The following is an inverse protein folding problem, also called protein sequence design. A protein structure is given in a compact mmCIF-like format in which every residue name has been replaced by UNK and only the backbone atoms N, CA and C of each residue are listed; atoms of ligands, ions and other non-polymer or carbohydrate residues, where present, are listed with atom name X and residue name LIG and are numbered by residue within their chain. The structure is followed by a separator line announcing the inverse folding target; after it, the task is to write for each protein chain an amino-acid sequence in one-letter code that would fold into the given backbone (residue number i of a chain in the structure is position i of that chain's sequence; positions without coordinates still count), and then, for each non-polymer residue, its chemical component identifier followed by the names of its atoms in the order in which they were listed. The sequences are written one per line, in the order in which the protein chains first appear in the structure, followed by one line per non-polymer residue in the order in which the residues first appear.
data_IF_221360954855
#
_entry.id   IF_221360954855
#
_cell.length_a   1.000
_cell.length_b   1.000
_cell.length_c   1.000
_cell.angle_alpha   90.00
_cell.angle_beta   90.00
_cell.angle_gamma   90.00
#
_symmetry.space_group_name_H-M   'P 1'
#
loop_
_entity.id
_entity.type
_entity.pdbx_description
1 polymer ?
#
# COMPACT_ATOMS: atom_id res chain seq x y z
N UNK A 1 16.73 -20.83 3.76
CA UNK A 1 16.73 -20.72 2.97
C UNK A 1 16.56 -19.08 2.49
N UNK A 2 17.51 -18.56 2.55
CA UNK A 2 17.29 -16.57 1.85
C UNK A 2 16.82 -16.79 0.59
N UNK A 3 15.69 -16.07 0.65
CA UNK A 3 15.15 -15.42 -0.57
C UNK A 3 15.98 -14.31 -1.22
N UNK A 4 17.17 -14.61 -2.58
CA UNK A 4 17.80 -14.12 -3.10
C UNK A 4 16.13 -13.01 -3.40
N UNK A 5 16.18 -11.73 -3.33
CA UNK A 5 15.41 -10.64 -4.07
C UNK A 5 16.46 -10.22 -4.92
N UNK A 6 16.00 -9.33 -6.14
CA UNK A 6 16.41 -8.96 -7.16
C UNK A 6 17.10 -6.79 -6.63
N UNK A 7 17.72 -6.67 -7.32
CA UNK A 7 18.44 -5.05 -7.10
C UNK A 7 17.18 -4.34 -6.95
N UNK A 8 15.95 -4.66 -7.23
CA UNK A 8 14.99 -3.59 -7.25
C UNK A 8 14.26 -3.45 -6.17
N UNK A 9 13.79 -4.88 -5.39
CA UNK A 9 13.44 -5.30 -4.23
C UNK A 9 14.44 -4.66 -3.21
N UNK A 10 16.04 -4.76 -3.13
CA UNK A 10 17.04 -4.19 -2.55
C UNK A 10 17.07 -2.35 -2.26
N UNK A 11 16.53 -1.99 -3.90
CA UNK A 11 16.65 -0.74 -3.78
C UNK A 11 15.33 -0.42 -2.52
N UNK A 12 14.14 -0.97 -2.63
CA UNK A 12 12.76 -0.52 -1.82
C UNK A 12 13.09 -0.87 -0.56
N UNK A 13 13.79 -2.20 -0.25
CA UNK A 13 14.27 -2.51 1.09
C UNK A 13 14.77 -1.49 1.82
N UNK A 14 15.87 -0.95 0.97
CA UNK A 14 17.22 -0.06 1.91
C UNK A 14 16.11 1.33 2.26
N UNK A 15 15.02 1.66 1.36
CA UNK A 15 14.82 2.95 1.49
C UNK A 15 14.15 3.18 3.18
N UNK A 16 13.76 4.80 3.34
CA UNK A 16 14.05 5.26 4.85
C UNK A 16 12.57 4.22 5.21
N UNK A 17 12.33 3.24 6.55
CA UNK A 17 11.24 3.27 6.94
C UNK A 17 10.68 3.99 7.91
N UNK A 18 9.34 4.52 7.90
CA UNK A 18 8.57 5.38 8.78
C UNK A 18 7.77 4.79 9.38
N UNK A 19 7.05 5.04 10.93
CA UNK A 19 6.00 4.57 11.34
C UNK A 19 5.05 5.21 10.51
N UNK A 20 4.21 4.50 10.28
CA UNK A 20 2.60 5.61 9.56
C UNK A 20 1.94 6.26 10.91
N UNK A 21 1.92 6.09 11.93
CA UNK A 21 1.32 6.68 13.28
C UNK A 21 2.13 7.91 13.83
N UNK A 22 3.65 7.94 12.92
CA UNK A 22 4.26 9.21 13.12
C UNK A 22 4.53 10.40 12.16
N UNK A 23 3.31 9.55 10.64
CA UNK A 23 3.65 10.68 9.68
C UNK A 23 2.54 11.89 9.71
N UNK A 24 2.95 13.28 9.21
CA UNK A 24 2.26 13.71 8.67
C UNK A 24 2.07 14.10 6.84
N UNK A 25 1.12 14.68 6.83
CA UNK A 25 0.96 14.34 5.36
C UNK A 25 1.90 15.02 4.44
N UNK A 26 2.68 15.85 4.72
CA UNK A 26 4.08 16.79 4.36
C UNK A 26 5.19 15.85 3.98
N UNK A 27 5.04 15.18 5.16
CA UNK A 27 5.98 13.72 5.03
C UNK A 27 6.24 12.86 3.95
N UNK A 28 5.39 13.11 3.33
CA UNK A 28 5.12 12.15 1.72
C UNK A 28 5.09 12.94 0.51
N UNK A 29 6.34 13.09 -0.33
CA UNK A 29 6.27 14.08 -1.57
C UNK A 29 5.41 13.64 -2.35
N UNK A 30 5.14 15.11 -3.28
CA UNK A 30 3.99 14.77 -4.00
C UNK A 30 4.61 14.51 -5.18
N UNK A 31 4.57 13.53 -5.61
CA UNK A 31 5.71 12.99 -6.59
C UNK A 31 5.24 11.49 -7.05
N UNK A 32 5.97 10.97 -8.07
CA UNK A 32 5.68 9.42 -8.54
C UNK A 32 6.86 8.54 -8.04
N UNK A 33 6.49 7.89 -7.63
CA UNK A 33 7.35 6.37 -7.01
C UNK A 33 6.54 5.07 -6.30
N UNK A 34 7.13 4.48 -5.75
CA UNK A 34 6.64 2.80 -5.81
C UNK A 34 7.04 3.60 -4.04
N UNK A 35 5.89 2.30 -3.17
CA UNK A 35 5.95 2.51 -1.79
C UNK A 35 6.00 1.06 -1.62
N UNK A 36 6.37 0.99 -0.23
CA UNK A 36 6.51 -0.56 0.39
C UNK A 36 5.68 -0.61 1.95
N UNK A 37 4.66 -1.29 2.03
CA UNK A 37 3.93 -1.30 3.64
C UNK A 37 4.52 -2.44 4.08
N UNK A 38 4.94 -2.53 5.66
CA UNK A 38 4.79 -3.32 6.44
C UNK A 38 4.42 -3.41 7.38
N UNK A 39 3.77 -4.73 7.85
CA UNK A 39 2.89 -4.91 9.30
C UNK A 39 3.70 -5.77 10.29
N UNK A 40 4.18 -5.37 11.63
CA UNK A 40 4.16 -6.60 12.41
C UNK A 40 6.08 -6.90 11.62
N UNK A 41 6.61 -6.03 10.96
CA UNK A 41 7.90 -5.65 10.55
C UNK A 41 7.69 -7.10 9.06
N UNK A 42 6.62 -7.24 8.79
CA UNK A 42 6.56 -8.50 7.49
C UNK A 42 6.07 -7.66 6.86
N UNK A 43 7.02 -7.96 5.45
CA UNK A 43 6.20 -7.43 4.01
C UNK A 43 4.92 -7.42 3.58
N UNK A 44 4.38 -6.56 3.42
CA UNK A 44 2.85 -6.55 3.51
C UNK A 44 2.34 -6.20 2.06
N UNK A 45 2.60 -5.29 1.39
CA UNK A 45 1.85 -4.45 -0.10
C UNK A 45 3.48 -3.86 -0.55
N UNK A 46 3.25 -3.48 -1.76
CA UNK A 46 3.95 -2.98 -2.83
C UNK A 46 2.72 -2.26 -3.64
N UNK A 47 3.11 -0.99 -4.02
CA UNK A 47 2.25 -0.31 -5.20
C UNK A 47 2.86 0.83 -5.62
N UNK A 48 2.33 1.76 -6.70
CA UNK A 48 3.10 2.70 -7.29
C UNK A 48 2.00 4.12 -7.50
N UNK A 49 2.69 4.81 -7.33
CA UNK A 49 1.70 6.00 -7.74
C UNK A 49 2.51 7.19 -8.79
N UNK A 50 1.65 7.99 -9.23
CA UNK A 50 1.77 8.82 -10.42
C UNK A 50 1.74 10.10 -8.92
N UNK A 51 1.09 10.38 -7.78
CA UNK A 51 1.58 11.27 -6.85
C UNK A 51 1.91 9.99 -5.09
N UNK A 52 2.65 10.40 -4.78
CA UNK A 52 2.75 9.43 -3.66
C UNK A 52 1.93 9.68 -2.24
N UNK A 53 2.01 10.99 -2.12
CA UNK A 53 1.25 12.04 -1.26
C UNK A 53 -0.65 11.54 -1.25
N UNK A 54 -0.74 11.54 -2.62
CA UNK A 54 -2.18 11.30 -2.92
C UNK A 54 -2.53 9.71 -2.79
N UNK A 55 -1.85 9.28 -3.04
CA UNK A 55 -2.04 7.41 -3.35
C UNK A 55 -1.76 6.82 -1.38
N UNK A 56 -0.71 7.50 -1.07
CA UNK A 56 -0.18 6.80 0.41
C UNK A 56 -1.06 7.72 1.57
N UNK A 57 -1.06 8.74 1.26
CA UNK A 57 -1.60 9.75 2.96
C UNK A 57 -3.59 9.84 2.37
N UNK A 58 -3.91 10.46 1.07
CA UNK A 58 -5.48 10.59 1.22
C UNK A 58 -6.09 9.28 0.81
N UNK A 59 -5.59 8.23 -0.15
CA UNK A 59 -6.15 7.43 -0.65
C UNK A 59 -6.19 6.30 0.58
N UNK A 60 -5.06 5.25 0.71
CA UNK A 60 -4.69 4.38 1.67
C UNK A 60 -5.09 4.87 3.09
N UNK A 61 -4.71 6.01 3.54
CA UNK A 61 -4.58 6.39 4.89
C UNK A 61 -6.16 7.22 4.97
N UNK A 62 -6.88 7.28 3.96
CA UNK A 62 -8.05 7.58 3.92
C UNK A 62 -8.99 6.92 5.34
N UNK A 63 -10.29 6.92 6.15
CA UNK A 63 -11.29 6.85 6.74
C UNK A 63 -12.30 6.78 6.75
N UNK A 64 -12.82 6.86 5.15
CA UNK A 64 -14.18 6.77 4.16
C UNK A 64 -14.43 5.11 4.65
N UNK A 65 -16.08 4.80 4.37
CA UNK A 65 -16.21 3.32 4.06
C UNK A 65 -16.40 2.54 3.10
N UNK A 66 -16.33 3.65 2.24
CA UNK A 66 -15.88 3.27 0.30
C UNK A 66 -14.39 2.78 0.33
N UNK A 67 -13.95 1.59 0.09
CA UNK A 67 -12.82 0.62 0.12
C UNK A 67 -12.80 0.91 -1.64
N UNK A 68 -13.28 1.48 -2.43
CA UNK A 68 -13.46 1.18 -4.07
C UNK A 68 -11.81 1.46 -4.96
N UNK A 69 -11.54 2.20 -4.13
CA UNK A 69 -10.32 3.31 -4.32
C UNK A 69 -8.88 2.76 -3.98
N UNK A 70 -9.15 2.19 -3.06
CA UNK A 70 -7.78 1.34 -2.48
C UNK A 70 -7.79 0.20 -2.25
N UNK A 71 -6.79 -0.87 -2.97
CA UNK A 71 -7.03 -2.18 -3.34
C UNK A 71 -5.77 -2.73 -2.18
N UNK A 72 -5.11 -2.04 -1.48
CA UNK A 72 -4.83 -1.92 -0.23
C UNK A 72 -5.87 -2.07 0.84
N UNK A 73 -6.48 -1.02 1.22
CA UNK A 73 -7.60 -1.13 1.83
C UNK A 73 -9.17 -2.31 1.81
N UNK A 74 -9.01 -2.92 0.50
CA UNK A 74 -9.92 -3.67 0.47
C UNK A 74 -8.99 -5.63 0.66
N UNK A 75 -7.70 -5.64 0.38
CA UNK A 75 -7.47 -6.79 0.85
C UNK A 75 -7.11 -6.70 2.60
N UNK A 76 -7.01 -5.79 3.24
CA UNK A 76 -7.01 -5.90 4.66
C UNK A 76 -8.52 -6.05 5.06
N UNK A 77 -9.35 -5.26 4.74
CA UNK A 77 -11.06 -5.91 4.90
C UNK A 77 -10.96 -7.14 4.41
N UNK A 78 -10.34 -7.92 3.67
CA UNK A 78 -10.59 -9.42 3.64
C UNK A 78 -10.06 -9.49 5.13
N UNK A 79 -8.42 -9.35 5.08
CA UNK A 79 -7.66 -9.94 6.51
C UNK A 79 -8.28 -9.95 7.76
N UNK A 80 -9.29 -9.48 7.68
CA UNK A 80 -9.67 -8.55 8.71
C UNK A 80 -11.16 -9.04 8.93
N UNK A 81 -12.03 -9.38 8.07
CA UNK A 81 -13.36 -9.20 7.86
C UNK A 81 -13.66 -10.73 6.81
N UNK A 82 -13.03 -11.17 6.38
CA UNK A 82 -13.54 -11.81 5.37
C UNK A 82 -14.21 -11.24 4.37
N UNK A 83 -14.29 -10.09 4.07
CA UNK A 83 -14.54 -9.26 3.20
C UNK A 83 -14.13 -9.67 1.63
N UNK A 84 -14.90 -10.56 0.69
CA UNK A 84 -14.06 -10.13 -0.90
C UNK A 84 -14.05 -9.02 -1.04
N UNK A 85 -12.29 -9.17 -1.74
CA UNK A 85 -12.32 -7.79 -2.13
C UNK A 85 -12.82 -7.18 -3.45
N UNK A 86 -13.60 -8.21 -4.11
CA UNK A 86 -14.35 -8.27 -5.37
C UNK A 86 -15.76 -7.32 -5.03
N UNK A 87 -16.44 -7.08 -3.79
CA UNK A 87 -17.64 -6.96 -3.71
C UNK A 87 -17.51 -5.13 -3.71
N UNK A 88 -16.32 -5.16 -2.55
CA UNK A 88 -15.94 -3.31 -1.89
C UNK A 88 -15.15 -2.98 -3.11
N UNK A 89 -14.59 -3.33 -4.69
CA UNK A 89 -14.06 -2.92 -5.97
C UNK A 89 -15.76 -2.56 -6.90
N UNK A 90 -15.15 -1.90 -7.51
CA UNK A 90 -16.50 -1.46 -8.82
C UNK A 90 -15.83 -2.81 -9.32
N UNK A 91 -17.16 -2.78 -9.97
CA UNK A 91 -18.80 -2.06 -10.05
C UNK A 91 -19.68 -2.09 -8.77
N UNK A 92 -19.35 -3.41 -7.77
CA UNK A 92 -19.98 -3.54 -6.76
C UNK A 92 -20.08 -2.34 -5.94
N UNK A 93 -18.93 -1.82 -5.15
CA UNK A 93 -18.44 -0.60 -4.29
C UNK A 93 -19.39 -0.99 -3.31
N UNK A 94 -19.65 -2.03 -2.32
CA UNK A 94 -19.96 -2.24 -1.12
C UNK A 94 -19.96 -1.61 -0.59
N UNK A 95 -20.05 -0.78 0.65
CA UNK A 95 -19.83 -0.06 1.68
C UNK A 95 -19.12 -1.05 2.79
N UNK A 96 -18.43 -0.62 3.41
CA UNK A 96 -17.87 -1.49 4.93
C UNK A 96 -18.49 -0.44 6.32
N UNK A 97 -18.96 -1.28 7.09
CA UNK A 97 -19.27 -0.32 8.44
C UNK A 97 -18.18 0.97 8.61
N UNK A 98 -18.47 1.97 9.51
CA UNK A 98 -17.53 2.98 10.20
C UNK A 98 -16.57 2.05 10.87
N UNK A 99 -17.16 0.96 11.77
CA UNK A 99 -16.42 0.42 12.90
C UNK A 99 -14.96 -0.20 11.89
N UNK A 100 -15.97 -0.90 11.03
CA UNK A 100 -14.69 -1.37 10.13
C UNK A 100 -13.89 -0.84 9.10
N UNK A 101 -14.33 0.75 8.88
CA UNK A 101 -13.38 1.51 8.63
C UNK A 101 -12.08 2.01 9.29
N UNK A 102 -12.58 2.08 10.56
CA UNK A 102 -11.81 2.71 11.53
C UNK A 102 -10.53 1.43 11.76
N UNK A 103 -11.27 0.03 12.01
CA UNK A 103 -9.93 -0.74 12.42
C UNK A 103 -9.17 -1.09 11.02
N UNK A 104 -9.56 -1.29 9.49
CA UNK A 104 -8.68 -1.07 8.29
C UNK A 104 -7.83 -0.32 8.84
N UNK A 105 -8.33 1.74 9.19
CA UNK A 105 -7.27 2.11 9.19
C UNK A 105 -6.17 1.94 10.45
N UNK A 106 -6.94 1.22 11.79
CA UNK A 106 -5.87 1.58 12.32
C UNK A 106 -4.67 -0.02 12.23
N UNK A 107 -5.25 -0.84 11.51
CA UNK A 107 -4.30 -1.84 11.09
C UNK A 107 -3.43 -0.90 9.96
N UNK A 108 -3.48 -0.42 9.40
CA UNK A 108 -2.36 0.46 8.04
C UNK A 108 -1.28 1.64 9.39
N UNK A 109 -2.06 1.73 10.39
CA UNK A 109 -1.25 3.26 10.90
C UNK A 109 -0.82 2.17 12.08
N UNK A 110 -1.01 1.07 12.48
CA UNK A 110 -0.06 0.20 13.12
C UNK A 110 1.64 -0.29 12.42
N UNK A 111 1.58 -0.27 11.20
CA UNK A 111 2.27 -0.43 9.97
C UNK A 111 3.17 0.71 9.84
N UNK A 112 4.60 0.25 9.30
CA UNK A 112 5.28 1.22 8.31
C UNK A 112 5.38 1.62 7.23
N UNK A 113 5.45 2.26 6.41
CA UNK A 113 5.92 2.97 4.84
C UNK A 113 6.89 3.12 4.78
N UNK A 114 7.62 2.33 3.51
CA UNK A 114 8.99 3.33 3.10
C UNK A 114 8.20 3.94 1.47
N UNK A 115 9.41 4.38 0.88
CA UNK A 115 8.64 4.91 -0.37
C UNK A 115 10.54 4.94 -1.38
N UNK A 116 10.40 4.87 -2.56
CA UNK A 116 11.19 5.57 -3.48
C UNK A 116 10.81 6.06 -4.84
N UNK A 117 11.37 7.39 -4.88
CA UNK A 117 10.83 8.83 -5.64
C UNK A 117 11.32 7.66 -7.18
N UNK A 118 10.23 8.40 -8.03
CA UNK A 118 11.03 8.12 -9.53
C UNK A 118 10.85 9.53 -10.47
N UNK A 119 11.22 9.67 -11.43
CA UNK A 119 10.89 11.64 -11.97
C UNK A 119 9.67 11.20 -12.93
N UNK A 120 9.07 9.86 -13.97
CA UNK A 120 7.74 9.94 -14.35
C UNK A 120 6.98 8.87 -13.42
N UNK A 121 5.40 9.11 -13.64
CA UNK A 121 4.84 7.80 -13.35
C UNK A 121 5.07 6.38 -14.27
N UNK A 122 5.27 6.64 -15.90
CA UNK A 122 5.85 5.37 -16.27
C UNK A 122 6.83 4.61 -15.65
N UNK A 123 7.84 5.48 -15.19
CA UNK A 123 9.39 5.15 -14.38
C UNK A 123 8.59 4.35 -13.10
N UNK A 124 7.88 4.65 -12.43
CA UNK A 124 7.37 4.34 -11.33
C UNK A 124 6.78 2.83 -11.46
N UNK A 125 5.67 3.06 -12.77
CA UNK A 125 4.90 1.78 -13.20
C UNK A 125 6.05 0.29 -13.56
N UNK A 126 7.02 0.91 -14.29
CA UNK A 126 8.09 -0.05 -14.70
C UNK A 126 8.91 -0.75 -13.68
N UNK A 127 9.27 -0.05 -12.53
CA UNK A 127 9.27 -0.29 -11.22
C UNK A 127 8.85 -1.21 -10.73
N UNK A 128 7.62 -0.71 -10.55
CA UNK A 128 6.62 -2.10 -9.51
C UNK A 128 6.51 -2.64 -10.04
N UNK A 129 6.33 -3.38 -11.56
CA UNK A 129 6.21 -4.34 -12.74
C UNK A 129 7.47 -5.23 -12.38
N UNK A 130 8.56 -4.90 -12.21
CA UNK A 130 9.92 -5.60 -12.22
C UNK A 130 9.82 -6.17 -10.33
N UNK A 131 9.09 -5.43 -9.57
CA UNK A 131 9.24 -5.84 -8.29
C UNK A 131 8.46 -7.13 -8.16
N UNK A 132 7.08 -6.70 -9.18
CA UNK A 132 6.04 -8.02 -8.64
C UNK A 132 6.48 -9.16 -9.70
N UNK A 133 7.53 -9.43 -10.52
CA UNK A 133 7.84 -10.37 -11.43
C UNK A 133 8.76 -11.13 -10.18
N UNK A 134 9.50 -10.70 -9.34
CA UNK A 134 10.25 -11.70 -8.75
C UNK A 134 9.71 -11.67 -7.18
N UNK A 135 8.69 -10.92 -6.79
CA UNK A 135 8.19 -11.34 -5.12
C UNK A 135 6.77 -10.85 -5.28
N UNK A 136 5.68 -11.12 -4.73
CA UNK A 136 4.44 -10.63 -4.44
C UNK A 136 4.11 -10.69 -3.19
N UNK A 137 4.32 -9.93 -2.57
CA UNK A 137 3.75 -9.79 -0.87
C UNK A 137 2.37 -10.09 -1.07
N UNK A 138 2.13 -10.54 0.69
CA UNK A 138 0.52 -11.09 0.66
C UNK A 138 -0.39 -10.14 0.30
N UNK A 139 -0.52 -9.31 0.50
CA UNK A 139 -1.09 -8.30 0.54
C UNK A 139 -2.07 -7.82 -1.34
N UNK A 140 -1.08 -8.01 -1.83
CA UNK A 140 -0.83 -8.02 -3.50
C UNK A 140 -1.60 -9.05 -3.87
N UNK A 141 -2.46 -8.87 -4.67
CA UNK A 141 -3.79 -9.78 -5.51
C UNK A 141 -3.11 -9.43 -7.18
N UNK A 142 -2.90 -10.54 -7.89
CA UNK A 142 -2.34 -10.45 -9.30
C UNK A 142 -3.71 -10.01 -9.97
#
# INVERSE_FOLDING_TARGET
MDMQLDQAWQELLQAQERPVGGLVCSDVPEVPGVYLWRHDGALSYVGTASNLRGRVWSTHLGGGTSLAGSSLRRNVGELLFEIPPSRTAKPNRQLVTAAQAAEIREWLWEGTVAWVERRTRHQAGAYEAELRRSHLPPLNRV
#
